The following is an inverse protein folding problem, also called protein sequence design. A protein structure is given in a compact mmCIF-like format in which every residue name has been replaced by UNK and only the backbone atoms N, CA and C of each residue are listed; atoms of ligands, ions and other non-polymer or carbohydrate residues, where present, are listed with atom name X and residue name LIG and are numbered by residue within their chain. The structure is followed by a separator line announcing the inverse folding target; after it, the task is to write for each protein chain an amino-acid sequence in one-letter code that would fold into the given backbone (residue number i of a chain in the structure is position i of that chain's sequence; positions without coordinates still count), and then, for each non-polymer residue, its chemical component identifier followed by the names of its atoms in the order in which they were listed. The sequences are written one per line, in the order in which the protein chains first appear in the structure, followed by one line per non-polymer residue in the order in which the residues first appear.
data_IF_848535601149
#
_entry.id   IF_848535601149
#
_cell.length_a   1.000
_cell.length_b   1.000
_cell.length_c   1.000
_cell.angle_alpha   90.00
_cell.angle_beta   90.00
_cell.angle_gamma   90.00
#
_symmetry.space_group_name_H-M   'P 1'
#
loop_
_entity.id
_entity.type
_entity.pdbx_description
1 polymer ?
#
# COMPACT_ATOMS: atom_id res chain seq x y z
N UNK A 1 -28.43 -24.36 4.67
CA UNK A 1 -28.06 -23.92 3.50
C UNK A 1 -28.35 -22.57 2.22
N UNK A 2 -29.57 -22.02 2.68
CA UNK A 2 -29.99 -20.59 2.61
C UNK A 2 -29.08 -19.65 2.99
N UNK A 3 -28.36 -19.36 4.67
CA UNK A 3 -27.63 -18.10 5.32
C UNK A 3 -26.32 -18.96 4.18
N UNK A 4 -25.90 -20.21 4.09
CA UNK A 4 -24.50 -20.05 3.42
C UNK A 4 -24.39 -19.11 2.19
N UNK A 5 -25.21 -19.61 1.30
CA UNK A 5 -25.67 -19.04 0.06
C UNK A 5 -25.76 -17.27 0.09
N UNK A 6 -26.65 -17.44 1.07
CA UNK A 6 -26.63 -15.47 0.98
C UNK A 6 -25.13 -14.84 1.86
N UNK A 7 -24.00 -15.74 2.53
CA UNK A 7 -23.02 -15.03 3.16
C UNK A 7 -22.30 -15.43 1.78
N UNK A 8 -22.22 -16.26 1.08
CA UNK A 8 -21.79 -16.20 -0.20
C UNK A 8 -21.88 -15.28 -1.45
N UNK A 9 -23.17 -14.75 -1.39
CA UNK A 9 -23.48 -13.70 -2.41
C UNK A 9 -22.93 -12.59 -2.08
N UNK A 10 -23.08 -12.13 -0.45
CA UNK A 10 -22.91 -10.59 -0.04
C UNK A 10 -21.23 -10.56 -0.02
N UNK A 11 -20.05 -11.73 -0.12
CA UNK A 11 -19.07 -11.55 -0.16
C UNK A 11 -18.45 -11.26 -1.65
N UNK A 12 -19.32 -12.16 -2.42
CA UNK A 12 -19.48 -11.82 -3.77
C UNK A 12 -19.53 -10.78 -3.99
N UNK A 13 -20.51 -9.71 -3.84
CA UNK A 13 -20.50 -8.78 -4.05
C UNK A 13 -19.99 -7.53 -3.19
N UNK A 14 -19.39 -7.77 -2.33
CA UNK A 14 -18.02 -6.58 -1.55
C UNK A 14 -16.89 -6.86 -2.79
N UNK A 15 -16.18 -8.11 -2.88
CA UNK A 15 -14.93 -8.82 -4.25
C UNK A 15 -15.36 -7.77 -5.62
N UNK A 16 -16.66 -7.94 -6.71
CA UNK A 16 -16.94 -6.93 -7.25
C UNK A 16 -16.74 -5.89 -7.32
N UNK A 17 -17.54 -5.11 -6.19
CA UNK A 17 -17.37 -3.96 -6.24
C UNK A 17 -16.10 -3.25 -5.77
N UNK A 18 -15.34 -3.60 -5.14
CA UNK A 18 -13.68 -4.07 -4.94
C UNK A 18 -12.82 -3.56 -6.06
N UNK A 19 -13.04 -4.59 -6.45
CA UNK A 19 -12.35 -4.68 -8.56
C UNK A 19 -13.32 -4.00 -9.54
N UNK A 20 -14.13 -3.42 -9.14
CA UNK A 20 -14.84 -2.42 -10.67
C UNK A 20 -14.04 -1.09 -9.68
N UNK A 21 -14.26 -0.82 -8.76
CA UNK A 21 -13.50 0.59 -8.49
C UNK A 21 -12.15 0.63 -8.45
N UNK A 22 -11.25 -0.14 -8.43
CA UNK A 22 -10.27 -0.44 -8.64
C UNK A 22 -10.05 0.15 -10.43
N UNK A 23 -10.58 -0.77 -11.13
CA UNK A 23 -10.70 -0.25 -12.58
C UNK A 23 -10.69 0.80 -13.04
N UNK A 24 -12.17 1.21 -12.48
CA UNK A 24 -12.51 2.46 -12.66
C UNK A 24 -11.84 3.56 -12.54
N UNK A 25 -11.00 3.72 -11.25
CA UNK A 25 -10.04 4.78 -11.07
C UNK A 25 -8.40 4.24 -11.69
N UNK A 26 -8.30 3.84 -12.39
CA UNK A 26 -6.90 3.25 -12.79
C UNK A 26 -6.17 4.25 -13.05
N UNK A 27 -6.75 5.24 -13.78
CA UNK A 27 -5.91 6.87 -14.35
C UNK A 27 -5.67 7.92 -13.25
N UNK A 28 -6.64 7.63 -12.45
CA UNK A 28 -6.28 8.76 -11.39
C UNK A 28 -5.16 8.45 -10.50
N UNK A 29 -4.99 7.29 -10.64
CA UNK A 29 -3.94 6.94 -9.84
C UNK A 29 -2.82 6.40 -9.74
N UNK A 30 -2.52 6.11 -10.87
CA UNK A 30 -0.88 5.91 -11.80
C UNK A 30 -0.41 4.13 -10.98
N UNK A 31 -1.51 3.31 -11.10
CA UNK A 31 -1.21 1.67 -9.89
C UNK A 31 -0.79 1.32 -11.06
N UNK A 32 0.72 0.44 -10.71
CA UNK A 32 1.62 -0.35 -11.82
C UNK A 32 0.44 -1.76 -11.71
N UNK A 33 1.24 -2.15 -12.78
CA UNK A 33 0.41 -3.34 -13.73
C UNK A 33 0.26 -4.33 -12.65
N UNK A 34 1.55 -4.42 -12.08
CA UNK A 34 1.73 -5.24 -10.75
C UNK A 34 1.17 -5.37 -9.48
N UNK A 35 0.84 -4.32 -8.75
CA UNK A 35 0.04 -3.61 -7.85
C UNK A 35 -0.99 -4.33 -8.24
N UNK A 36 -1.72 -3.92 -9.32
CA UNK A 36 -2.84 -4.22 -9.85
C UNK A 36 -3.36 -5.57 -9.80
N UNK A 37 -2.22 -6.21 -10.04
CA UNK A 37 -2.45 -8.03 -10.26
C UNK A 37 -2.19 -8.71 -8.76
N UNK A 38 -1.75 -8.17 -7.88
CA UNK A 38 -1.77 -8.49 -7.06
C UNK A 38 -2.52 -7.79 -5.77
N UNK A 39 -3.23 -6.68 -6.04
CA UNK A 39 -4.85 -6.54 -5.31
C UNK A 39 -5.66 -7.50 -5.77
N UNK A 40 -5.61 -7.55 -7.21
CA UNK A 40 -6.80 -8.84 -7.38
C UNK A 40 -6.68 -9.96 -7.36
N UNK A 41 -5.38 -10.62 -7.08
CA UNK A 41 -5.02 -11.81 -6.44
C UNK A 41 -5.76 -11.67 -5.04
N UNK A 42 -5.02 -11.12 -4.40
CA UNK A 42 -5.22 -11.14 -3.01
C UNK A 42 -7.26 -10.93 -2.78
N UNK A 43 -8.24 -10.05 -4.05
CA UNK A 43 -9.53 -10.12 -3.45
C UNK A 43 -10.33 -11.18 -3.96
N UNK A 44 -9.44 -11.79 -4.91
CA UNK A 44 -9.85 -12.96 -5.97
C UNK A 44 -9.67 -14.68 -4.80
N UNK A 45 -8.80 -14.30 -3.90
CA UNK A 45 -8.41 -15.66 -3.41
C UNK A 45 -8.96 -15.26 -1.97
N UNK A 46 -9.60 -14.32 -1.25
CA UNK A 46 -10.33 -14.36 -0.05
C UNK A 46 -11.47 -14.34 -0.59
N UNK A 47 -12.30 -14.54 -1.63
CA UNK A 47 -14.02 -14.84 -2.19
C UNK A 47 -14.09 -16.02 -2.30
N UNK A 48 -12.77 -16.96 -3.32
CA UNK A 48 -12.63 -18.14 -2.98
C UNK A 48 -12.59 -18.85 -1.87
N UNK A 49 -12.12 -18.75 -1.33
CA UNK A 49 -11.28 -19.14 -0.24
C UNK A 49 -12.96 -19.06 1.09
N UNK A 50 -13.33 -18.17 0.91
CA UNK A 50 -14.99 -17.99 1.62
C UNK A 50 -16.34 -19.03 1.15
N UNK A 51 -16.20 -18.90 -0.10
CA UNK A 51 -16.70 -20.07 -1.00
C UNK A 51 -16.54 -21.13 -0.80
N UNK A 52 -15.20 -21.50 -1.10
CA UNK A 52 -14.77 -23.15 -0.50
C UNK A 52 -15.26 -23.66 0.89
N UNK A 53 -14.75 -22.76 1.73
CA UNK A 53 -15.33 -22.99 3.23
C UNK A 53 -16.63 -23.34 3.31
N UNK A 54 -17.75 -21.82 2.47
CA UNK A 54 -19.12 -22.22 3.53
C UNK A 54 -19.89 -23.48 2.37
N UNK A 55 -19.12 -23.90 1.41
CA UNK A 55 -19.59 -25.06 0.36
C UNK A 55 -19.25 -25.95 1.43
N UNK A 56 -18.42 -26.54 2.23
CA UNK A 56 -18.11 -27.65 2.61
C UNK A 56 -18.65 -27.60 4.03
N UNK A 57 -19.85 -27.08 4.37
CA UNK A 57 -20.42 -27.38 5.01
C UNK A 57 -22.50 -27.74 4.52
N UNK A 58 -22.38 -27.83 3.73
CA UNK A 58 -23.62 -27.83 2.99
C UNK A 58 -23.84 -29.37 2.60
N UNK A 59 -24.56 -29.90 3.30
CA UNK A 59 -24.77 -31.36 3.73
C UNK A 59 -25.99 -31.70 2.02
N UNK A 60 -26.05 -30.75 1.15
CA UNK A 60 -26.82 -31.49 -0.47
C UNK A 60 -25.45 -31.88 -1.01
N UNK A 61 -24.18 -31.42 -1.14
CA UNK A 61 -23.28 -31.88 -1.34
C UNK A 61 -23.09 -33.57 -1.15
N UNK A 62 -22.12 -34.50 -1.78
CA UNK A 62 -21.76 -35.46 -1.19
C UNK A 62 -20.73 -35.13 -0.96
N UNK A 63 -20.08 -36.45 0.29
CA UNK A 63 -19.15 -36.34 1.23
C UNK A 63 -17.90 -35.87 0.24
N UNK A 64 -17.73 -36.37 -0.78
CA UNK A 64 -16.49 -36.74 -1.22
C UNK A 64 -16.29 -35.28 -2.03
N UNK A 65 -17.04 -34.12 -2.66
CA UNK A 65 -16.94 -32.92 -2.97
C UNK A 65 -16.59 -31.93 -2.36
N UNK A 66 -17.36 -31.74 -0.52
CA UNK A 66 -17.54 -31.52 0.47
C UNK A 66 -15.68 -31.79 1.08
N UNK A 67 -15.78 -32.90 1.25
CA UNK A 67 -13.87 -32.81 1.53
C UNK A 67 -12.61 -32.20 0.62
N UNK A 68 -13.29 -32.53 -0.90
CA UNK A 68 -11.99 -31.22 -1.41
C UNK A 68 -12.30 -29.74 -1.40
N UNK A 69 -13.79 -29.34 -1.10
CA UNK A 69 -13.88 -28.26 -0.88
C UNK A 69 -13.14 -27.84 0.47
N UNK A 70 -13.20 -28.45 1.52
CA UNK A 70 -12.75 -28.05 2.64
C UNK A 70 -11.13 -28.27 2.43
N UNK A 71 -10.38 -29.01 2.13
CA UNK A 71 -9.13 -28.75 2.03
C UNK A 71 -8.53 -27.61 1.16
N UNK A 72 -8.91 -27.41 -0.18
CA UNK A 72 -8.87 -25.82 -0.85
C UNK A 72 -9.27 -24.81 -0.16
N UNK A 73 -10.16 -24.97 0.78
CA UNK A 73 -10.35 -23.37 1.56
C UNK A 73 -9.32 -23.80 2.40
N UNK A 74 -8.49 -24.76 3.59
CA UNK A 74 -7.62 -24.57 3.90
C UNK A 74 -5.94 -24.42 3.23
N UNK A 75 -5.93 -24.43 1.78
CA UNK A 75 -4.83 -24.28 1.04
C UNK A 75 -5.00 -22.47 0.94
N UNK A 76 -6.43 -22.65 0.67
CA UNK A 76 -6.29 -20.87 0.71
C UNK A 76 -6.26 -20.14 0.95
N UNK A 77 -6.86 -20.26 2.47
CA UNK A 77 -6.26 -19.24 3.73
C UNK A 77 -4.91 -19.37 4.00
N UNK A 78 -4.17 -20.42 3.64
CA UNK A 78 -2.92 -20.51 4.05
C UNK A 78 -2.05 -19.35 2.78
N UNK A 79 -2.56 -19.88 1.77
CA UNK A 79 -1.99 -18.35 0.82
C UNK A 79 -2.11 -17.45 1.06
N UNK A 80 -3.57 -16.86 1.28
CA UNK A 80 -3.66 -15.51 1.45
C UNK A 80 -3.35 -14.98 2.46
N UNK A 81 -3.20 -15.88 3.58
CA UNK A 81 -2.69 -14.96 5.10
C UNK A 81 -1.29 -14.77 5.24
N UNK A 82 -0.77 -16.12 4.15
CA UNK A 82 0.75 -15.51 4.04
C UNK A 82 1.15 -14.55 3.01
N UNK A 83 0.33 -14.38 1.88
CA UNK A 83 0.20 -13.35 0.93
C UNK A 83 -0.05 -12.01 1.61
N UNK A 84 -0.77 -11.91 2.41
CA UNK A 84 -1.04 -10.31 3.16
C UNK A 84 0.36 -9.98 3.81
N UNK A 85 0.70 -11.30 4.59
CA UNK A 85 1.60 -10.72 5.79
C UNK A 85 2.99 -10.59 5.67
N UNK A 86 3.45 -10.80 4.05
CA UNK A 86 4.72 -11.05 3.28
C UNK A 86 4.65 -9.30 2.66
N UNK A 87 3.11 -9.29 2.12
CA UNK A 87 3.45 -7.62 1.58
C UNK A 87 3.14 -6.41 2.49
N UNK A 88 2.99 -6.85 3.93
CA UNK A 88 2.72 -5.99 4.97
C UNK A 88 4.22 -6.02 5.19
N UNK A 89 5.07 -7.03 5.41
CA UNK A 89 6.50 -7.32 5.85
C UNK A 89 7.39 -6.11 5.13
N UNK A 90 7.24 -6.48 4.26
CA UNK A 90 7.86 -5.68 2.82
C UNK A 90 7.52 -4.30 2.53
N UNK A 91 6.01 -3.83 2.82
CA UNK A 91 6.06 -2.68 2.59
C UNK A 91 6.63 -1.78 3.80
N UNK A 92 7.05 -2.34 4.93
CA UNK A 92 7.56 -1.25 6.07
C UNK A 92 8.64 -2.31 6.13
N UNK A 93 9.47 -2.97 5.47
CA UNK A 93 10.81 -3.23 5.84
C UNK A 93 11.78 -3.06 4.21
N UNK A 94 11.35 -2.36 3.23
CA UNK A 94 11.71 -1.89 2.17
C UNK A 94 13.17 -2.57 2.06
N UNK A 95 14.01 -2.63 2.82
CA UNK A 95 15.75 -2.62 2.56
C UNK A 95 16.22 -3.69 3.07
N UNK A 96 15.50 -4.38 3.94
CA UNK A 96 16.85 -5.45 4.66
C UNK A 96 16.08 -6.59 4.72
N UNK A 97 14.92 -6.69 3.80
CA UNK A 97 14.67 -8.45 4.37
C UNK A 97 13.44 -9.14 3.34
N UNK A 98 13.47 -8.05 1.91
CA UNK A 98 12.15 -8.39 0.80
C UNK A 98 11.83 -9.82 0.66
N UNK A 99 12.33 -10.39 0.64
CA UNK A 99 11.81 -12.43 0.31
C UNK A 99 11.96 -12.84 1.66
N UNK A 100 12.26 -12.90 2.71
CA UNK A 100 12.80 -14.00 3.62
C UNK A 100 11.29 -13.89 4.58
N UNK A 101 10.22 -13.31 4.67
CA UNK A 101 9.18 -13.79 5.05
C UNK A 101 7.88 -14.89 4.05
N UNK A 102 8.31 -14.46 2.57
CA UNK A 102 7.52 -14.96 1.97
C UNK A 102 8.20 -16.35 1.68
N UNK A 103 9.30 -16.30 1.61
CA UNK A 103 10.24 -17.88 1.98
C UNK A 103 9.59 -18.88 2.66
N UNK A 104 9.70 -18.29 3.87
CA UNK A 104 9.35 -18.92 5.24
C UNK A 104 7.74 -19.39 5.74
N UNK A 105 7.30 -18.51 4.80
CA UNK A 105 5.55 -18.53 4.50
C UNK A 105 5.19 -19.88 4.08
N UNK A 106 5.78 -19.59 2.36
CA UNK A 106 6.01 -20.70 1.49
C UNK A 106 6.51 -22.06 1.96
N UNK A 107 7.23 -21.70 2.54
CA UNK A 107 7.87 -23.52 2.98
C UNK A 107 7.05 -23.92 4.30
N UNK A 108 6.85 -23.44 4.66
CA UNK A 108 5.72 -23.67 5.80
C UNK A 108 4.30 -23.89 5.28
N UNK A 109 4.18 -23.30 4.53
CA UNK A 109 2.67 -23.46 3.61
C UNK A 109 2.82 -24.75 2.83
N UNK A 110 3.66 -24.80 2.17
CA UNK A 110 4.12 -25.70 1.43
C UNK A 110 3.92 -27.22 2.30
N UNK A 111 5.12 -27.21 3.22
CA UNK A 111 4.65 -28.99 4.40
C UNK A 111 3.12 -28.83 4.52
N UNK A 112 2.32 -28.07 4.86
CA UNK A 112 1.09 -27.98 5.30
C UNK A 112 0.11 -28.81 4.12
N UNK A 113 0.46 -27.69 3.04
CA UNK A 113 -0.13 -28.38 1.77
C UNK A 113 0.31 -29.74 1.54
N UNK A 114 1.26 -29.91 1.43
CA UNK A 114 1.19 -31.71 1.56
C UNK A 114 1.16 -32.72 2.31
N UNK A 115 0.72 -32.06 3.64
CA UNK A 115 0.21 -32.81 4.61
C UNK A 115 -1.18 -33.00 4.13
N UNK A 116 -2.13 -31.79 3.56
CA UNK A 116 -3.54 -32.03 3.23
C UNK A 116 -3.65 -32.93 2.26
N UNK A 117 -2.69 -32.59 0.98
CA UNK A 117 -2.98 -33.67 -0.08
C UNK A 117 -3.15 -35.28 0.13
N UNK A 118 -1.84 -35.18 0.92
CA UNK A 118 -1.46 -37.14 1.08
C UNK A 118 -2.32 -37.80 2.09
N UNK A 119 -2.95 -37.08 3.07
CA UNK A 119 -3.77 -38.01 4.19
C UNK A 119 -5.48 -37.32 4.22
N UNK A 120 -6.10 -38.04 5.06
CA UNK A 120 -7.45 -37.88 4.99
C UNK A 120 -7.49 -37.59 6.59
N UNK A 121 -6.91 -36.52 7.17
CA UNK A 121 -6.58 -36.45 8.62
C UNK A 121 -7.93 -35.61 9.34
N UNK A 122 -8.92 -35.78 8.52
CA UNK A 122 -10.56 -35.27 9.10
C UNK A 122 -11.11 -36.23 9.16
N UNK A 123 -11.94 -35.95 10.14
CA UNK A 123 -13.34 -36.52 10.34
C UNK A 123 -14.28 -36.02 10.26
N UNK A 124 -15.61 -36.26 9.53
CA UNK A 124 -16.50 -35.77 9.41
C UNK A 124 -17.96 -36.28 9.93
N UNK A 125 -18.33 -34.86 10.86
CA UNK A 125 -19.55 -35.54 11.61
C UNK A 125 -20.80 -34.48 10.84
N UNK A 126 -21.94 -35.19 10.93
CA UNK A 126 -23.06 -34.41 10.78
C UNK A 126 -24.02 -34.13 12.02
N UNK A 127 -24.04 -32.57 11.87
CA UNK A 127 -24.80 -31.89 13.31
C UNK A 127 -25.60 -30.89 12.37
N UNK A 128 -26.99 -30.71 13.17
CA UNK A 128 -28.04 -30.06 12.06
C UNK A 128 -28.06 -30.21 11.00
N UNK A 129 -27.77 -31.31 10.06
CA UNK A 129 -27.94 -30.92 8.61
C UNK A 129 -26.80 -30.38 8.08
N UNK A 130 -26.17 -30.41 8.73
CA UNK A 130 -24.31 -29.55 8.15
C UNK A 130 -23.40 -30.73 8.49
N UNK A 131 -22.17 -30.62 7.38
CA UNK A 131 -20.74 -31.05 8.02
C UNK A 131 -19.73 -30.67 8.96
N UNK A 132 -19.68 -31.12 10.17
CA UNK A 132 -18.53 -30.50 10.68
C UNK A 132 -17.08 -31.40 10.61
N UNK A 133 -16.01 -30.82 10.51
CA UNK A 133 -14.76 -31.81 10.36
C UNK A 133 -14.44 -31.28 11.37
N UNK A 134 -13.43 -32.08 12.12
CA UNK A 134 -12.64 -32.30 13.58
C UNK A 134 -11.20 -32.89 12.83
N UNK A 135 -10.88 -32.26 13.23
CA UNK A 135 -8.90 -32.40 12.57
C UNK A 135 -8.30 -33.85 13.67
N UNK A 136 -8.06 -34.38 13.31
CA UNK A 136 -7.71 -36.42 14.02
C UNK A 136 -6.18 -35.97 14.29
N UNK A 137 -5.35 -35.55 13.24
CA UNK A 137 -3.93 -35.56 13.17
C UNK A 137 -3.28 -34.46 13.86
N UNK A 138 -2.74 -34.65 15.48
CA UNK A 138 -2.18 -34.15 16.32
C UNK A 138 -0.95 -32.72 15.78
N UNK A 139 -0.12 -33.57 14.84
CA UNK A 139 1.45 -33.06 14.27
C UNK A 139 0.63 -31.90 13.47
N UNK A 140 0.30 -32.46 12.55
CA UNK A 140 -0.77 -31.87 11.52
C UNK A 140 -1.64 -30.77 11.89
N UNK A 141 -2.49 -30.62 13.37
CA UNK A 141 -2.80 -29.85 13.64
C UNK A 141 -2.14 -28.42 14.58
N UNK A 142 -0.97 -29.27 15.04
CA UNK A 142 0.24 -28.44 15.84
C UNK A 142 0.90 -27.24 14.46
N UNK A 143 1.55 -28.27 13.38
CA UNK A 143 1.45 -27.60 12.35
C UNK A 143 0.84 -26.29 11.95
N UNK A 144 -0.64 -26.19 11.67
CA UNK A 144 -1.91 -25.35 11.45
C UNK A 144 -1.46 -24.23 12.24
N UNK A 145 -1.62 -24.68 14.00
CA UNK A 145 -1.49 -23.86 14.74
C UNK A 145 -0.22 -22.61 14.75
N UNK A 146 0.83 -23.86 14.96
CA UNK A 146 2.26 -22.64 14.47
C UNK A 146 1.99 -21.90 13.59
N UNK A 147 1.82 -21.78 12.55
CA UNK A 147 1.78 -21.38 11.32
C UNK A 147 1.11 -20.14 11.19
N UNK A 148 -0.04 -19.83 12.17
CA UNK A 148 -1.19 -18.73 11.97
C UNK A 148 -0.47 -18.39 13.54
N UNK A 149 0.03 -18.65 14.45
CA UNK A 149 0.70 -17.84 15.54
C UNK A 149 1.71 -17.18 15.15
N UNK A 150 2.49 -17.78 13.88
CA UNK A 150 4.02 -17.12 13.30
C UNK A 150 3.71 -15.93 12.96
N UNK A 151 2.48 -16.08 11.83
CA UNK A 151 2.32 -14.67 10.69
C UNK A 151 1.34 -13.96 11.82
N UNK A 152 1.13 -13.90 12.53
CA UNK A 152 0.16 -13.04 14.11
C UNK A 152 1.31 -12.48 14.36
N UNK A 153 1.94 -13.10 14.92
CA UNK A 153 3.47 -12.63 16.07
C UNK A 153 4.24 -12.00 14.93
N UNK A 154 4.42 -12.06 13.56
CA UNK A 154 5.41 -11.20 12.66
C UNK A 154 4.96 -9.84 12.17
N UNK A 155 2.99 -10.13 11.94
CA UNK A 155 2.54 -9.09 11.59
C UNK A 155 2.68 -8.28 12.71
N UNK A 156 2.79 -8.67 13.70
CA UNK A 156 2.29 -7.58 14.98
C UNK A 156 3.50 -6.82 15.44
N UNK A 157 4.58 -7.62 15.26
CA UNK A 157 6.08 -7.39 15.59
C UNK A 157 6.56 -6.22 14.65
N UNK A 158 6.01 -6.98 12.88
CA UNK A 158 6.40 -5.54 12.07
C UNK A 158 6.11 -4.42 11.76
N UNK A 159 4.76 -4.56 12.59
CA UNK A 159 4.03 -3.31 12.66
C UNK A 159 4.83 -1.95 13.75
N UNK A 160 4.70 -3.31 15.13
CA UNK A 160 5.16 -2.46 15.83
C UNK A 160 7.06 -1.54 15.59
N UNK A 161 7.63 -2.19 14.95
CA UNK A 161 8.87 -1.97 14.30
C UNK A 161 8.74 -0.81 13.09
N UNK A 162 8.04 -1.36 12.28
CA UNK A 162 7.79 -0.51 11.29
C UNK A 162 7.09 0.72 11.01
N UNK A 163 6.43 0.67 12.06
CA UNK A 163 5.06 2.02 11.96
C UNK A 163 5.27 3.37 11.60
N UNK A 164 6.81 3.36 12.40
CA UNK A 164 7.60 4.78 12.12
C UNK A 164 8.03 5.17 10.76
N UNK A 165 8.06 4.04 9.92
CA UNK A 165 8.35 4.38 8.42
C UNK A 165 7.17 4.74 7.80
N UNK A 166 5.82 4.66 8.20
CA UNK A 166 4.21 5.41 7.36
C UNK A 166 5.03 7.07 7.82
N UNK A 167 4.63 7.65 7.14
CA UNK A 167 4.92 9.21 6.87
C UNK A 167 3.29 9.45 7.87
N UNK A 168 2.16 9.12 7.13
CA UNK A 168 0.94 9.45 7.85
C UNK A 168 0.70 8.54 9.27
N UNK A 169 0.21 9.13 9.79
CA UNK A 169 0.06 8.61 11.49
C UNK A 169 -1.89 8.35 11.14
N UNK A 170 -2.67 9.05 10.37
CA UNK A 170 -3.91 8.36 10.17
C UNK A 170 -3.59 6.98 9.19
N UNK A 171 -2.83 6.59 8.39
CA UNK A 171 -2.66 5.59 7.77
C UNK A 171 -2.16 4.66 8.52
N UNK A 172 -1.38 4.61 9.26
CA UNK A 172 -0.27 4.00 10.51
C UNK A 172 -1.73 3.00 11.62
N UNK A 173 -2.45 4.16 11.96
CA UNK A 173 -3.96 4.07 12.22
C UNK A 173 -5.10 2.97 11.65
N UNK A 174 -4.57 3.15 10.68
CA UNK A 174 -5.66 2.55 9.38
C UNK A 174 -5.00 1.02 9.45
N UNK A 175 -3.59 1.39 8.83
CA UNK A 175 -3.13 -0.48 9.02
C UNK A 175 -3.49 -1.21 10.24
N UNK A 176 -3.28 -0.11 11.28
CA UNK A 176 -3.18 -1.06 12.68
C UNK A 176 -4.28 -1.73 12.37
N UNK A 177 -5.83 -0.49 12.47
CA UNK A 177 -6.97 -1.57 12.28
C UNK A 177 -7.06 -2.46 11.64
N UNK A 178 -6.89 -2.74 10.37
CA UNK A 178 -6.72 -3.58 9.48
C UNK A 178 -5.74 -5.05 9.99
N UNK A 179 -4.78 -4.75 10.64
CA UNK A 179 -4.00 -5.88 11.31
C UNK A 179 -4.55 -6.48 12.48
N UNK A 180 -5.12 -5.54 12.96
CA UNK A 180 -6.00 -6.00 14.46
C UNK A 180 -7.19 -6.72 13.75
N UNK A 181 -7.96 -6.50 13.42
CA UNK A 181 -8.86 -7.46 12.33
C UNK A 181 -9.08 -8.42 11.89
N UNK A 182 -7.66 -8.60 11.32
CA UNK A 182 -6.86 -9.77 10.29
C UNK A 182 -6.71 -10.90 11.43
N UNK A 183 -5.93 -10.15 12.39
CA UNK A 183 -5.27 -11.16 13.83
C UNK A 183 -6.47 -12.02 14.38
N UNK A 184 -7.37 -11.10 15.15
CA UNK A 184 -8.53 -11.40 15.55
C UNK A 184 -9.37 -12.77 14.32
N UNK A 185 -9.69 -12.01 13.38
CA UNK A 185 -10.23 -12.94 12.11
C UNK A 185 -9.57 -14.51 11.93
N UNK A 186 -8.24 -14.17 12.15
CA UNK A 186 -7.67 -15.25 12.47
C UNK A 186 -7.24 -15.67 13.64
N UNK A 187 -7.41 -15.92 14.71
CA UNK A 187 -8.10 -15.76 16.23
C UNK A 187 -8.77 -16.85 16.14
N UNK A 188 -9.92 -16.25 15.76
CA UNK A 188 -11.50 -17.09 15.83
C UNK A 188 -11.28 -17.89 14.18
N UNK A 189 -10.68 -18.14 13.27
CA UNK A 189 -10.52 -19.27 12.57
C UNK A 189 -9.84 -20.38 13.73
N UNK A 190 -8.30 -20.30 14.04
CA UNK A 190 -7.90 -20.97 15.06
C UNK A 190 -9.00 -21.84 15.79
N UNK A 191 -9.40 -21.02 16.81
CA UNK A 191 -10.61 -21.93 17.86
C UNK A 191 -11.79 -22.56 16.75
N UNK A 192 -12.20 -22.05 16.05
CA UNK A 192 -12.68 -22.90 15.21
C UNK A 192 -12.34 -23.98 14.92
N UNK A 193 -11.27 -24.19 14.23
CA UNK A 193 -9.96 -25.36 14.21
C UNK A 193 -10.25 -26.30 15.23
N UNK A 194 -9.91 -25.70 16.60
CA UNK A 194 -9.83 -26.41 17.81
C UNK A 194 -11.14 -26.84 18.46
N UNK A 195 -12.02 -26.55 17.79
CA UNK A 195 -13.56 -26.65 18.93
C UNK A 195 -14.73 -26.31 17.66
N UNK A 196 -14.73 -27.23 16.90
CA UNK A 196 -16.04 -27.27 15.73
C UNK A 196 -17.13 -27.61 16.20
N UNK A 197 -17.91 -26.22 15.55
CA UNK A 197 -19.70 -25.89 16.17
C UNK A 197 -20.00 -24.84 15.37
N UNK A 198 -20.79 -25.21 14.93
CA UNK A 198 -22.05 -24.23 14.29
C UNK A 198 -21.60 -22.70 14.70
N UNK A 199 -21.69 -22.52 15.84
CA UNK A 199 -21.61 -21.48 16.17
C UNK A 199 -20.49 -20.39 16.18
N UNK A 200 -19.33 -21.02 16.15
CA UNK A 200 -18.23 -20.27 15.96
C UNK A 200 -17.62 -20.12 14.39
N UNK A 201 -18.42 -21.34 13.59
CA UNK A 201 -18.51 -20.90 12.49
C UNK A 201 -18.80 -19.81 11.49
N UNK A 202 -20.19 -19.51 12.59
CA UNK A 202 -20.98 -18.25 11.93
C UNK A 202 -20.39 -17.08 12.55
N UNK A 203 -19.86 -16.78 14.07
CA UNK A 203 -19.03 -15.67 14.17
C UNK A 203 -17.68 -15.60 13.36
N UNK A 204 -17.01 -16.74 12.75
CA UNK A 204 -15.37 -16.75 11.84
C UNK A 204 -16.30 -15.71 10.22
N UNK A 205 -17.41 -16.52 10.10
CA UNK A 205 -17.83 -15.79 8.30
C UNK A 205 -18.53 -14.14 8.75
N UNK A 206 -19.12 -14.14 10.00
CA UNK A 206 -19.72 -12.76 9.96
C UNK A 206 -18.55 -11.68 10.15
N UNK A 207 -17.43 -12.13 11.17
CA UNK A 207 -16.18 -11.38 11.30
C UNK A 207 -15.12 -11.17 9.87
N UNK A 208 -15.01 -12.21 9.02
CA UNK A 208 -14.93 -12.49 7.71
C UNK A 208 -15.45 -11.35 6.67
N UNK A 209 -16.95 -11.47 6.60
CA UNK A 209 -17.43 -10.35 5.74
C UNK A 209 -17.48 -8.59 6.46
N UNK A 210 -17.57 -8.72 7.73
CA UNK A 210 -17.07 -7.63 8.43
C UNK A 210 -15.63 -7.22 7.61
N UNK A 211 -14.53 -7.40 8.07
CA UNK A 211 -13.26 -7.09 7.32
C UNK A 211 -13.28 -7.15 6.16
N UNK A 212 -13.56 -7.86 4.92
CA UNK A 212 -13.91 -7.69 3.75
C UNK A 212 -14.35 -6.30 3.00
N UNK A 213 -15.91 -5.80 4.09
CA UNK A 213 -16.67 -4.86 4.15
C UNK A 213 -15.23 -3.70 4.46
N UNK A 214 -14.91 -3.66 5.53
CA UNK A 214 -13.81 -2.58 5.96
C UNK A 214 -12.55 -2.48 4.67
N UNK A 215 -12.25 -3.31 4.45
CA UNK A 215 -11.38 -3.11 3.46
C UNK A 215 -11.70 -2.93 2.00
N UNK A 216 -13.12 -2.94 1.35
CA UNK A 216 -13.30 -2.15 0.19
C UNK A 216 -13.70 -1.38 0.89
N UNK A 217 -14.39 -1.15 1.98
CA UNK A 217 -14.37 1.01 2.33
C UNK A 217 -13.70 1.84 2.14
N UNK A 218 -11.86 1.28 2.72
CA UNK A 218 -11.10 1.62 2.78
C UNK A 218 -10.65 1.94 1.40
N UNK A 219 -10.46 0.67 0.88
CA UNK A 219 -10.08 0.78 -0.93
C UNK A 219 -11.18 1.89 -1.43
N UNK A 220 -12.54 2.30 -0.82
CA UNK A 220 -13.31 3.37 -2.22
C UNK A 220 -12.98 5.13 -1.58
N UNK A 221 -12.72 4.92 -0.18
CA UNK A 221 -12.46 6.30 0.76
C UNK A 221 -11.80 6.93 0.82
N UNK A 222 -10.00 5.94 1.08
CA UNK A 222 -9.21 6.42 1.43
C UNK A 222 -8.01 5.83 0.68
N UNK A 223 -8.20 5.92 -1.04
CA UNK A 223 -7.39 5.31 -1.91
C UNK A 223 -6.22 6.31 -1.97
N UNK A 224 -6.51 7.61 -1.90
CA UNK A 224 -5.26 8.66 -1.73
C UNK A 224 -4.02 8.22 -0.74
N UNK A 225 -4.29 7.57 0.15
CA UNK A 225 -3.44 7.71 1.63
C UNK A 225 -2.77 6.19 0.81
N UNK A 226 -3.27 5.06 0.02
CA UNK A 226 -1.96 4.13 -0.41
C UNK A 226 -1.11 4.66 -1.76
N UNK A 227 -1.24 5.30 -2.27
CA UNK A 227 -0.65 6.14 -3.03
C UNK A 227 0.62 7.64 -2.84
N UNK A 228 0.04 7.36 -1.53
CA UNK A 228 1.30 8.71 -0.96
C UNK A 228 2.07 7.73 0.38
N UNK A 229 1.75 6.53 0.60
CA UNK A 229 2.58 5.58 1.13
C UNK A 229 3.29 4.99 -0.04
N UNK A 230 3.01 4.85 -1.14
CA UNK A 230 3.87 3.99 -2.37
C UNK A 230 5.18 5.13 -2.84
N UNK A 231 4.89 6.26 -3.05
CA UNK A 231 5.55 7.16 -3.52
C UNK A 231 6.66 8.06 -2.75
N UNK A 232 7.89 8.23 -2.79
CA UNK A 232 8.75 8.96 -1.96
C UNK A 232 9.05 9.79 -2.79
N UNK A 233 9.16 11.22 -2.79
CA UNK A 233 10.23 12.86 -2.79
C UNK A 233 11.53 12.56 -2.41
N UNK A 234 12.27 12.49 -3.20
CA UNK A 234 13.59 12.53 -2.80
C UNK A 234 14.21 14.09 -2.08
N UNK A 235 14.14 15.05 -3.45
CA UNK A 235 14.55 15.94 -3.72
C UNK A 235 13.64 16.84 -3.95
N UNK A 236 13.86 18.20 -3.17
CA UNK A 236 12.54 19.45 -3.72
C UNK A 236 13.39 20.73 -3.67
N UNK A 237 13.73 21.31 -5.38
CA UNK A 237 14.93 22.24 -5.45
C UNK A 237 14.07 23.52 -6.43
N UNK A 238 14.41 24.73 -5.91
CA UNK A 238 14.11 25.79 -6.57
C UNK A 238 15.14 26.89 -7.15
N UNK A 239 15.13 27.29 -8.18
CA UNK A 239 16.06 27.70 -9.22
C UNK A 239 15.50 29.20 -9.66
N UNK A 240 16.16 30.03 -9.65
CA UNK A 240 16.27 31.07 -10.55
C UNK A 240 16.51 31.11 -12.23
N UNK A 241 15.70 31.93 -13.10
CA UNK A 241 15.83 31.56 -14.18
C UNK A 241 17.58 31.70 -14.69
N UNK A 242 18.53 32.34 -13.85
CA UNK A 242 19.70 32.42 -13.76
C UNK A 242 20.41 31.44 -13.90
N UNK A 243 20.35 30.35 -12.85
CA UNK A 243 20.82 29.49 -12.71
C UNK A 243 21.12 29.13 -11.07
N UNK A 244 20.45 30.48 -10.43
CA UNK A 244 20.95 30.58 -9.17
C UNK A 244 20.14 29.50 -8.38
N UNK A 245 20.96 28.65 -7.40
CA UNK A 245 19.87 27.97 -6.22
C UNK A 245 19.20 29.20 -5.13
N UNK A 246 17.73 29.23 -5.34
CA UNK A 246 16.98 29.58 -4.36
C UNK A 246 16.82 28.78 -2.96
N UNK A 247 16.67 27.90 -3.21
CA UNK A 247 16.38 26.99 -2.23
C UNK A 247 15.95 25.17 -2.73
N UNK A 248 16.85 24.54 -1.85
CA UNK A 248 17.32 23.18 -1.40
C UNK A 248 16.28 22.81 -0.51
N UNK A 249 15.89 21.30 -0.45
CA UNK A 249 15.49 20.68 0.73
C UNK A 249 15.31 19.41 0.39
N UNK A 250 15.99 18.37 0.59
CA UNK A 250 16.20 16.81 0.96
C UNK A 250 15.34 16.23 2.16
N UNK A 251 14.12 15.63 1.28
CA UNK A 251 12.92 14.70 2.01
C UNK A 251 14.04 13.24 2.81
N UNK A 252 14.60 12.96 2.67
CA UNK A 252 15.12 11.70 3.17
C UNK A 252 16.04 12.10 4.18
N UNK A 253 16.65 13.04 4.38
CA UNK A 253 17.53 13.79 5.29
C UNK A 253 16.59 14.82 6.14
N UNK A 254 15.61 15.12 5.81
CA UNK A 254 14.70 16.00 6.67
C UNK A 254 15.41 17.33 6.90
N UNK A 255 16.23 17.99 5.93
CA UNK A 255 17.23 19.12 6.10
C UNK A 255 17.38 20.45 4.94
N UNK A 256 17.66 21.07 5.14
CA UNK A 256 17.41 22.17 4.39
C UNK A 256 18.99 21.71 3.90
N UNK A 257 19.40 22.35 2.33
CA UNK A 257 20.15 21.35 2.03
C UNK A 257 21.39 22.75 1.26
N UNK A 258 22.31 22.89 2.15
CA UNK A 258 22.95 24.78 1.50
C UNK A 258 23.80 24.02 0.72
N UNK A 259 24.82 22.67 0.71
CA UNK A 259 25.85 22.21 -0.24
C UNK A 259 25.24 20.72 -0.67
N UNK A 260 24.47 20.28 -1.70
CA UNK A 260 24.44 18.98 -2.82
C UNK A 260 25.60 19.27 -3.78
N UNK A 261 26.23 17.64 -3.91
CA UNK A 261 26.62 17.03 -4.95
C UNK A 261 26.08 17.36 -6.00
N UNK A 262 24.54 17.35 -5.95
CA UNK A 262 23.77 17.21 -7.07
C UNK A 262 23.47 18.65 -7.91
N UNK A 263 24.23 19.62 -6.79
CA UNK A 263 23.77 20.71 -7.65
C UNK A 263 24.88 21.17 -8.70
N UNK A 264 26.37 20.64 -9.25
CA UNK A 264 26.87 20.34 -10.45
C UNK A 264 26.48 19.80 -11.63
N UNK A 265 25.70 19.01 -11.59
CA UNK A 265 25.49 18.00 -12.87
C UNK A 265 24.07 18.32 -12.99
N UNK A 266 22.79 18.72 -12.05
CA UNK A 266 21.50 19.49 -12.39
C UNK A 266 21.48 20.54 -12.78
N UNK A 267 22.69 21.58 -12.42
CA UNK A 267 22.48 23.17 -12.52
C UNK A 267 22.71 22.85 -13.89
N UNK A 268 23.78 22.39 -14.51
CA UNK A 268 24.47 22.37 -15.62
C UNK A 268 23.79 21.46 -16.92
N UNK A 269 22.89 20.67 -16.73
CA UNK A 269 21.63 20.03 -17.33
C UNK A 269 20.47 21.24 -17.16
N UNK A 270 19.78 21.77 -16.07
CA UNK A 270 19.33 22.21 -16.11
C UNK A 270 19.40 24.09 -16.91
N UNK A 271 20.49 24.41 -16.91
CA UNK A 271 21.11 25.95 -17.50
C UNK A 271 20.62 25.32 -18.98
N UNK A 272 21.31 24.00 -19.38
CA UNK A 272 21.40 23.88 -20.56
C UNK A 272 19.50 23.49 -21.44
N UNK A 273 18.77 23.33 -20.04
CA UNK A 273 17.38 23.05 -20.39
C UNK A 273 16.97 24.18 -20.52
N UNK A 274 17.05 25.58 -19.83
CA UNK A 274 16.40 26.73 -19.56
C UNK A 274 17.01 27.41 -20.89
N UNK A 275 17.61 27.34 -20.80
CA UNK A 275 18.70 28.46 -22.22
C UNK A 275 17.89 27.71 -23.75
N UNK A 276 17.55 27.07 -23.68
CA UNK A 276 16.78 25.66 -25.07
C UNK A 276 14.99 26.88 -24.77
N UNK A 277 15.12 26.65 -23.88
CA UNK A 277 13.10 27.01 -23.61
C UNK A 277 12.90 28.25 -23.87
N UNK A 278 13.69 29.23 -23.17
CA UNK A 278 12.72 30.37 -23.34
C UNK A 278 12.56 31.20 -24.52
N UNK A 279 12.34 30.33 -25.98
CA UNK A 279 11.49 30.70 -27.30
C UNK A 279 11.03 29.38 -27.66
N UNK A 280 10.13 28.58 -26.49
CA UNK A 280 9.67 27.44 -27.51
C UNK A 280 8.71 27.41 -26.47
N UNK A 281 7.06 27.12 -27.37
CA UNK A 281 5.88 26.78 -26.59
C UNK A 281 5.79 25.52 -26.11
N UNK A 282 6.35 24.61 -26.32
CA UNK A 282 6.51 23.32 -25.96
C UNK A 282 7.09 23.41 -24.57
N UNK A 283 6.72 23.59 -23.90
CA UNK A 283 7.48 23.47 -22.00
C UNK A 283 7.33 22.03 -22.05
N UNK A 284 8.58 21.04 -21.63
CA UNK A 284 8.97 20.28 -21.53
C UNK A 284 8.87 19.80 -19.97
N UNK A 285 7.38 19.23 -19.61
CA UNK A 285 7.03 19.04 -18.38
C UNK A 285 7.63 17.93 -17.60
N UNK A 286 8.49 17.01 -18.63
CA UNK A 286 8.97 15.38 -17.64
C UNK A 286 10.67 15.74 -18.22
N UNK A 287 11.32 14.88 -17.53
CA UNK A 287 12.95 14.14 -17.73
C UNK A 287 12.22 13.21 -17.04
N UNK A 288 12.48 11.92 -17.20
CA UNK A 288 12.33 10.51 -16.73
C UNK A 288 13.34 9.71 -16.86
N UNK A 289 13.90 9.44 -15.42
CA UNK A 289 14.97 8.38 -14.90
C UNK A 289 14.06 7.15 -15.08
N UNK A 290 15.52 6.61 -14.90
CA UNK A 290 15.18 4.61 -15.04
C UNK A 290 14.23 4.23 -13.82
N UNK A 291 14.53 5.16 -12.70
CA UNK A 291 13.96 4.48 -11.56
C UNK A 291 12.74 6.09 -10.74
N UNK A 292 13.62 6.91 -10.91
CA UNK A 292 12.81 8.76 -10.75
C UNK A 292 12.13 8.89 -11.90
N UNK A 293 11.35 9.80 -11.19
CA UNK A 293 10.51 11.21 -12.32
C UNK A 293 10.94 12.14 -11.70
N UNK A 294 10.99 13.34 -12.94
CA UNK A 294 11.59 14.96 -12.24
C UNK A 294 10.30 15.16 -12.80
N UNK A 295 9.17 16.36 -11.64
CA UNK A 295 8.41 17.34 -11.94
C UNK A 295 9.55 18.58 -12.10
N UNK A 296 9.22 18.95 -13.37
CA UNK A 296 9.50 20.53 -13.53
C UNK A 296 8.80 21.79 -13.83
N UNK A 297 8.58 22.65 -13.15
CA UNK A 297 7.53 23.50 -12.98
C UNK A 297 8.05 24.79 -13.75
N UNK A 298 7.80 25.93 -14.37
CA UNK A 298 8.54 27.15 -14.40
C UNK A 298 7.39 28.46 -14.63
N UNK A 299 7.66 29.40 -13.77
CA UNK A 299 7.00 30.20 -13.89
C UNK A 299 7.34 31.50 -14.39
N UNK A 300 7.12 31.81 -16.10
CA UNK A 300 7.73 32.60 -16.68
C UNK A 300 7.58 34.48 -16.35
N UNK A 301 6.64 34.47 -15.14
CA UNK A 301 6.04 35.72 -14.66
C UNK A 301 6.96 36.41 -13.89
N UNK A 302 7.58 35.45 -12.76
CA UNK A 302 7.96 35.74 -11.99
C UNK A 302 10.30 34.93 -11.96
N UNK A 303 10.27 34.54 -13.14
CA UNK A 303 11.44 33.41 -13.51
C UNK A 303 12.01 32.41 -12.71
N UNK A 304 11.31 31.90 -12.10
CA UNK A 304 11.87 31.16 -11.07
C UNK A 304 11.36 29.32 -11.57
N UNK A 305 12.04 28.21 -11.65
CA UNK A 305 11.72 26.95 -11.85
C UNK A 305 11.92 26.54 -10.50
N UNK A 306 10.66 25.23 -10.26
CA UNK A 306 10.62 23.79 -9.00
C UNK A 306 10.71 22.69 -9.58
N UNK A 307 12.30 22.02 -9.20
CA UNK A 307 12.21 20.53 -9.38
C UNK A 307 12.09 19.84 -8.24
N UNK A 308 11.20 18.54 -8.86
CA UNK A 308 10.88 17.74 -7.80
C UNK A 308 11.41 16.39 -8.02
N UNK A 309 12.26 15.50 -7.11
CA UNK A 309 12.09 14.74 -7.62
C UNK A 309 11.76 13.26 -7.02
N UNK A 310 10.82 12.51 -7.49
CA UNK A 310 10.11 11.74 -7.12
C UNK A 310 9.93 10.13 -7.22
N UNK A 311 9.88 9.06 -6.79
CA UNK A 311 10.28 7.78 -7.50
C UNK A 311 8.73 7.56 -8.45
N UNK A 312 7.59 8.46 -8.17
CA UNK A 312 6.63 8.03 -9.93
C UNK A 312 6.19 9.48 -9.58
N UNK A 313 5.55 10.04 -10.77
CA UNK A 313 4.79 11.25 -10.53
C UNK A 313 3.73 10.96 -10.69
N UNK A 314 3.02 11.71 -10.06
CA UNK A 314 1.16 11.20 -9.82
C UNK A 314 0.55 12.87 -9.73
N UNK A 315 -0.96 12.63 -9.80
CA UNK A 315 -1.54 14.39 -9.74
C UNK A 315 -1.31 14.57 -8.53
N UNK A 316 -1.13 13.97 -6.66
CA UNK A 316 -1.30 14.23 -5.74
C UNK A 316 0.26 15.47 -5.62
N UNK A 317 1.26 14.90 -6.33
CA UNK A 317 2.48 15.63 -5.96
C UNK A 317 2.62 17.12 -6.51
N UNK A 318 2.24 16.36 -8.55
CA UNK A 318 1.79 17.42 -9.00
C UNK A 318 1.04 18.66 -8.25
N UNK A 319 -0.50 18.67 -7.37
CA UNK A 319 -1.14 19.15 -6.89
C UNK A 319 -0.54 20.44 -6.12
N UNK A 320 0.28 19.08 -5.30
CA UNK A 320 1.08 19.85 -4.19
C UNK A 320 1.95 20.80 -4.47
N UNK A 321 2.75 20.81 -5.70
CA UNK A 321 3.98 21.47 -6.68
C UNK A 321 3.25 23.11 -7.22
N UNK A 322 2.22 22.53 -7.64
CA UNK A 322 1.60 23.81 -8.05
C UNK A 322 0.66 24.86 -6.89
N UNK A 323 -0.07 24.01 -5.83
CA UNK A 323 -0.40 24.75 -4.75
C UNK A 323 1.38 25.77 -3.76
N UNK A 324 2.53 24.86 -3.70
CA UNK A 324 3.51 25.67 -3.19
C UNK A 324 3.88 26.39 -4.41
N UNK A 325 3.82 26.55 -5.86
CA UNK A 325 4.06 27.74 -6.20
C UNK A 325 3.37 28.95 -6.21
N UNK A 326 1.92 28.76 -5.91
CA UNK A 326 0.92 29.45 -5.72
C UNK A 326 1.51 30.62 -4.51
N UNK A 327 1.68 29.87 -3.06
CA UNK A 327 1.74 30.36 -1.76
C UNK A 327 3.22 30.98 -1.92
N UNK A 328 4.41 30.24 -2.66
CA UNK A 328 6.01 30.87 -2.69
C UNK A 328 5.72 32.08 -3.69
N UNK A 329 5.11 32.21 -4.69
CA UNK A 329 5.01 33.63 -5.25
C UNK A 329 4.10 34.40 -4.63
N UNK A 330 2.69 33.88 -3.79
CA UNK A 330 2.39 35.50 -3.27
C UNK A 330 3.44 35.43 -2.05
N UNK A 331 3.87 34.84 -1.44
CA UNK A 331 5.12 35.23 -0.39
C UNK A 331 6.51 36.09 -0.92
N UNK A 332 7.10 35.46 -2.19
CA UNK A 332 8.08 36.27 -2.43
C UNK A 332 8.20 36.97 -4.09
N UNK A 333 6.94 37.24 -4.30
CA UNK A 333 6.56 37.58 -5.84
C UNK A 333 7.64 38.81 -5.78
N UNK A 334 7.08 39.86 -5.02
CA UNK A 334 7.60 40.60 -4.88
C UNK A 334 9.78 40.97 -5.25
N UNK A 335 9.92 40.05 -4.17
CA UNK A 335 11.42 39.99 -4.09
C UNK A 335 11.96 39.20 -5.91
N UNK A 336 11.09 38.35 -5.95
CA UNK A 336 11.90 38.11 -7.52
C UNK A 336 11.37 39.45 -8.20
N UNK A 337 10.27 39.88 -8.54
CA UNK A 337 10.01 40.88 -9.39
C UNK A 337 11.29 41.84 -9.44
N UNK A 338 11.61 42.27 -8.20
CA UNK A 338 12.99 43.13 -7.97
C UNK A 338 14.08 42.40 -8.64
N UNK A 339 14.51 41.14 -8.42
CA UNK A 339 15.57 40.32 -8.73
C UNK A 339 15.53 40.78 -10.19
N UNK A 340 14.64 40.34 -10.61
CA UNK A 340 14.26 39.93 -12.59
C UNK A 340 14.23 41.49 -12.82
N UNK A 341 13.99 42.17 -12.73
CA UNK A 341 13.68 43.76 -13.33
C UNK A 341 14.48 44.68 -12.95
N UNK A 342 15.53 44.96 -12.19
CA UNK A 342 16.04 45.77 -11.25
C UNK A 342 18.08 44.81 -11.45
N UNK A 343 18.52 43.52 -11.44
CA UNK A 343 19.49 42.77 -11.62
C UNK A 343 19.71 42.98 -10.66
N UNK A 344 19.34 43.23 -8.95
CA UNK A 344 19.38 43.41 -7.93
C UNK A 344 20.54 41.94 -7.29
N UNK A 345 21.32 41.99 -6.72
CA UNK A 345 22.15 40.56 -6.24
C UNK A 345 20.99 39.55 -5.59
N UNK A 346 21.09 38.41 -5.74
CA UNK A 346 20.22 37.29 -5.05
C UNK A 346 20.44 36.95 -3.95
N UNK A 347 19.53 37.35 -2.72
CA UNK A 347 20.11 37.31 -1.53
C UNK A 347 19.49 35.67 -1.20
N UNK A 348 19.66 34.98 -0.96
CA UNK A 348 19.25 33.69 -1.06
C UNK A 348 18.79 33.18 0.04
N UNK A 349 18.93 33.80 1.57
CA UNK A 349 18.22 33.63 2.41
C UNK A 349 17.25 34.39 2.96
N UNK A 350 16.50 35.37 1.93
CA UNK A 350 15.34 35.38 1.95
C UNK A 350 14.50 34.31 1.46
N UNK A 351 14.86 33.44 1.28
CA UNK A 351 13.80 32.06 0.72
C UNK A 351 13.70 30.91 1.74
N UNK A 352 14.03 31.51 2.87
CA UNK A 352 14.50 30.45 4.20
C UNK A 352 12.72 30.06 4.40
N UNK A 353 11.88 31.25 4.43
CA UNK A 353 10.76 30.58 4.14
C UNK A 353 9.98 29.48 3.59
N UNK A 354 10.48 28.96 2.51
CA UNK A 354 10.05 27.72 1.27
C UNK A 354 10.34 26.72 2.61
N UNK A 355 11.03 26.51 3.32
CA UNK A 355 10.77 25.45 4.01
C UNK A 355 9.55 24.95 4.84
N UNK A 356 8.59 26.39 5.38
CA UNK A 356 7.21 26.30 5.74
C UNK A 356 6.31 26.19 4.70
N UNK A 357 6.17 26.41 3.57
CA UNK A 357 5.84 26.42 2.31
C UNK A 357 5.60 24.44 2.17
N UNK A 358 7.01 24.33 2.41
CA UNK A 358 7.11 22.90 1.61
C UNK A 358 6.53 21.89 3.09
N UNK A 359 6.41 22.41 4.46
CA UNK A 359 6.41 21.85 5.62
C UNK A 359 4.38 21.91 5.72
N UNK A 360 4.06 22.72 4.94
CA UNK A 360 2.53 23.18 4.39
C UNK A 360 1.69 22.08 3.50
N UNK A 361 2.82 22.06 2.31
CA UNK A 361 2.20 21.31 1.12
C UNK A 361 2.71 19.76 1.01
N UNK A 362 3.93 19.30 1.28
CA UNK A 362 4.42 18.09 1.48
C UNK A 362 4.58 17.94 2.72
N UNK A 363 3.80 18.11 4.08
CA UNK A 363 3.73 17.51 5.37
C UNK A 363 3.50 15.86 4.81
N UNK A 364 2.68 15.60 3.93
CA UNK A 364 2.44 14.00 3.95
C UNK A 364 4.15 13.01 3.58
N UNK A 365 5.24 13.56 2.87
CA UNK A 365 6.29 13.19 2.40
C UNK A 365 7.44 13.42 3.69
N UNK A 366 7.27 14.19 4.22
CA UNK A 366 8.14 14.39 5.68
C UNK A 366 8.26 13.25 6.35
N UNK A 367 9.62 13.02 6.85
CA UNK A 367 9.80 12.14 7.64
C UNK A 367 9.89 12.70 8.96
N UNK A 368 9.10 12.28 9.66
CA UNK A 368 9.09 12.82 11.12
C UNK A 368 10.62 12.03 11.89
#
# INVERSE_FOLDING_TARGET
MILNIVLISIACVFSIIGLVYLIQNREKYVIDNTEKIYISLYLSSETLFFIFLNLSFISVFPIRAVFIFWKVSIMLRIFKVAFLSSIHIYVLFKNYVKFLPAFIYSFLGGIIASYLIVGNWFDINITQGQYLFTLNNNIFFLLLIFFYISIIFSTILGQMRGASNISFKKTTNLVSIILFHFSINTLVYLTFLTFPSTYLRFLFSLLFLSFLGVSVFITIKEFDLFVVVTNKIYDFVIFHRSGVLLFSYNFEENKEIDDSLLKGSILIGINHILSNFINKKSKLNIIKMKERDIIFEYDDNFGYAILVIVSHRNKIVEKAVNLFMKDFTEHNGQILEKINKQAQLIDVSAFKNSKKIIERYFKPYLTI
#
